data_IF_283777119605
#
_entry.id   IF_283777119605
#
_cell.length_a   1.000
_cell.length_b   1.000
_cell.length_c   1.000
_cell.angle_alpha   90.00
_cell.angle_beta   90.00
_cell.angle_gamma   90.00
#
_symmetry.space_group_name_H-M   'P 1'
#
loop_
_entity.id
_entity.type
_entity.pdbx_description
1 polymer ?
#
# COMPACT_ATOMS: atom_id res chain seq x y z
N UNK A 1 -2.33 6.38 5.12
CA UNK A 1 -3.95 6.57 4.91
C UNK A 1 -4.88 7.45 5.75
N UNK A 2 -5.45 8.19 6.21
CA UNK A 2 -6.06 8.27 7.30
C UNK A 2 -6.73 7.80 7.82
N UNK A 3 -6.75 7.29 9.27
CA UNK A 3 -7.74 6.62 10.45
C UNK A 3 -8.62 6.34 10.46
N UNK A 4 -9.80 5.31 10.81
CA UNK A 4 -10.95 5.20 11.12
C UNK A 4 -11.12 4.59 11.91
N UNK A 5 -12.47 4.63 12.85
CA UNK A 5 -12.02 3.77 14.11
C UNK A 5 -13.10 2.57 13.62
N UNK A 6 -13.48 2.17 12.73
CA UNK A 6 -13.88 0.65 12.01
C UNK A 6 -12.62 0.43 11.69
N UNK A 7 -11.35 0.81 11.69
CA UNK A 7 -10.11 -0.33 11.78
C UNK A 7 -9.41 -0.50 13.16
N UNK A 8 -10.06 -0.50 14.43
CA UNK A 8 -9.57 -0.99 15.58
C UNK A 8 -10.53 -2.42 15.50
N UNK A 9 -9.48 -3.66 15.45
CA UNK A 9 -9.65 -4.71 15.75
C UNK A 9 -9.47 -5.66 14.21
N UNK A 10 -9.77 -5.00 13.60
CA UNK A 10 -8.61 -5.71 12.33
C UNK A 10 -7.66 -5.65 12.44
N UNK A 11 -6.63 -6.95 11.92
CA UNK A 11 -5.36 -7.52 11.92
C UNK A 11 -4.85 -6.54 11.12
N UNK A 12 -3.52 -6.71 11.22
CA UNK A 12 -2.71 -6.44 10.07
C UNK A 12 -3.04 -6.73 8.82
N UNK A 13 -3.12 -8.19 8.69
CA UNK A 13 -3.76 -9.21 7.36
C UNK A 13 -4.66 -8.57 6.93
N UNK A 14 -6.03 -8.40 7.41
CA UNK A 14 -7.58 -7.81 6.92
C UNK A 14 -7.15 -6.26 6.61
N UNK A 15 -6.09 -5.52 7.09
CA UNK A 15 -5.79 -3.96 7.38
C UNK A 15 -4.90 -3.48 5.74
N UNK A 16 -4.20 -5.12 5.75
CA UNK A 16 -3.46 -4.75 4.33
C UNK A 16 -4.41 -5.28 3.22
N UNK A 17 -4.71 -6.54 3.20
CA UNK A 17 -5.76 -6.59 2.34
C UNK A 17 -6.72 -5.35 1.67
N UNK A 18 -7.36 -5.04 2.60
CA UNK A 18 -8.02 -3.73 2.57
C UNK A 18 -7.69 -2.19 1.96
N UNK A 19 -5.96 -2.69 1.55
CA UNK A 19 -5.26 -1.77 0.70
C UNK A 19 -5.45 -1.84 -0.70
N UNK A 20 -6.36 -3.16 -1.05
CA UNK A 20 -6.26 -3.42 -2.40
C UNK A 20 -7.89 -2.56 -2.85
N UNK A 21 -7.87 -1.59 -3.49
CA UNK A 21 -9.27 -1.56 -3.82
C UNK A 21 -9.81 -1.48 -5.29
N UNK A 22 -11.02 -2.00 -5.08
CA UNK A 22 -12.14 -2.36 -6.30
C UNK A 22 -12.03 -1.47 -7.18
N UNK A 23 -11.71 -1.11 -8.55
CA UNK A 23 -12.28 0.27 -9.64
C UNK A 23 -13.83 0.78 -8.82
N UNK A 24 -13.55 1.83 -8.39
CA UNK A 24 -15.20 2.50 -7.85
C UNK A 24 -15.61 3.63 -8.76
N UNK A 25 -16.14 4.66 -9.20
CA UNK A 25 -16.24 5.37 -10.30
C UNK A 25 -15.37 6.83 -9.46
N UNK A 26 -15.35 6.65 -8.04
CA UNK A 26 -15.04 7.32 -7.03
C UNK A 26 -13.81 7.50 -7.16
N UNK A 27 -13.20 6.26 -7.46
CA UNK A 27 -11.55 6.08 -7.19
C UNK A 27 -10.75 6.84 -8.27
N UNK A 28 -9.72 7.86 -8.39
CA UNK A 28 -9.61 8.45 -9.31
C UNK A 28 -8.59 7.28 -10.56
N UNK A 29 -8.14 6.33 -9.80
CA UNK A 29 -7.33 5.30 -11.01
C UNK A 29 -7.96 4.55 -11.35
N UNK A 30 -9.49 3.89 -11.22
CA UNK A 30 -10.69 3.03 -11.67
C UNK A 30 -11.31 3.57 -12.83
N UNK A 31 -10.72 5.44 -12.93
CA UNK A 31 -11.13 5.63 -14.39
C UNK A 31 -9.96 5.25 -15.38
N UNK A 32 -9.10 5.33 -14.97
CA UNK A 32 -7.85 4.93 -16.09
C UNK A 32 -7.25 3.52 -16.22
N UNK A 33 -7.81 2.27 -15.26
CA UNK A 33 -7.43 1.02 -15.14
C UNK A 33 -8.88 0.34 -14.79
N UNK A 34 -10.01 0.86 -15.13
CA UNK A 34 -11.87 0.11 -14.79
C UNK A 34 -11.72 -1.29 -14.17
N UNK A 35 -11.05 -2.49 -14.78
CA UNK A 35 -11.21 -3.60 -14.55
C UNK A 35 -10.43 -3.88 -13.49
N UNK A 36 -9.32 -3.02 -12.76
CA UNK A 36 -7.88 -3.30 -12.27
C UNK A 36 -8.25 -3.04 -10.58
N UNK A 37 -8.08 -4.18 -9.88
CA UNK A 37 -8.21 -3.56 -7.77
C UNK A 37 -6.52 -2.45 -8.11
N UNK A 38 -6.48 -1.63 -7.82
CA UNK A 38 -4.88 -1.25 -7.53
C UNK A 38 -5.15 -0.53 -5.67
N UNK A 39 -3.90 -0.61 -5.64
CA UNK A 39 -3.41 -0.20 -4.19
C UNK A 39 -2.19 1.22 -4.32
N UNK A 40 -2.51 1.71 -3.59
CA UNK A 40 -1.33 3.17 -3.86
C UNK A 40 -0.58 3.33 -2.99
N UNK A 41 1.03 3.50 -3.00
CA UNK A 41 2.54 4.04 -1.84
C UNK A 41 2.94 5.08 -2.61
N UNK A 42 3.93 5.08 -1.85
CA UNK A 42 4.80 6.35 -1.77
C UNK A 42 6.44 5.45 -1.34
N UNK A 43 7.31 6.20 -2.25
CA UNK A 43 8.48 5.65 -1.65
C UNK A 43 9.12 6.06 -0.05
N UNK A 44 8.35 6.73 0.77
CA UNK A 44 8.96 7.25 1.91
C UNK A 44 7.53 7.48 2.73
N UNK A 45 7.62 7.89 4.03
CA UNK A 45 6.48 8.30 5.42
C UNK A 45 6.30 9.18 4.79
N UNK A 46 7.12 10.39 4.20
CA UNK A 46 7.20 12.07 4.20
C UNK A 46 6.35 12.69 2.44
N UNK A 47 6.26 11.63 1.51
CA UNK A 47 5.67 11.38 0.59
C UNK A 47 4.19 11.19 0.43
N UNK A 48 4.06 10.06 1.63
CA UNK A 48 2.97 9.37 1.46
C UNK A 48 2.21 10.66 2.63
N UNK A 49 2.57 11.09 3.21
CA UNK A 49 1.83 12.17 4.46
C UNK A 49 1.79 13.11 3.53
N UNK A 50 2.49 13.93 2.79
CA UNK A 50 2.37 14.96 1.54
C UNK A 50 0.81 15.01 0.95
N UNK A 51 0.81 13.35 0.12
CA UNK A 51 -0.73 12.80 -0.50
C UNK A 51 -1.66 12.89 0.26
N UNK A 52 -1.62 12.22 1.89
CA UNK A 52 -2.65 12.50 2.38
C UNK A 52 -3.70 13.64 3.28
N UNK A 53 -2.15 14.05 3.23
CA UNK A 53 -2.67 16.04 3.80
C UNK A 53 -3.51 16.48 2.87
N UNK A 54 -3.28 16.62 1.45
CA UNK A 54 -3.77 16.99 0.63
C UNK A 54 -5.35 16.67 0.38
N UNK A 55 -5.23 15.17 0.58
CA UNK A 55 -6.98 14.41 0.29
C UNK A 55 -7.59 15.15 1.70
N UNK A 56 -7.06 14.61 2.69
CA UNK A 56 -7.70 14.36 3.93
C UNK A 56 -7.16 15.55 4.96
N UNK A 57 -8.11 16.35 5.56
CA UNK A 57 -7.97 16.79 6.60
C UNK A 57 -7.64 16.77 8.09
N UNK A 58 -7.74 15.34 8.28
CA UNK A 58 -7.40 14.84 9.63
C UNK A 58 -5.33 14.68 9.68
N UNK A 59 -5.52 14.77 11.14
CA UNK A 59 -3.86 13.92 11.16
C UNK A 59 -4.28 12.58 11.46
N UNK A 60 -4.63 11.69 12.19
CA UNK A 60 -5.37 10.38 12.49
C UNK A 60 -4.61 9.95 11.20
N UNK A 61 -3.71 9.17 11.65
CA UNK A 61 -3.00 7.84 10.50
C UNK A 61 -2.37 6.74 10.71
N UNK A 62 -2.99 5.89 9.83
CA UNK A 62 -2.88 4.56 9.35
C UNK A 62 -1.66 4.24 8.50
N UNK A 63 -0.56 4.24 8.43
CA UNK A 63 0.76 4.21 7.86
C UNK A 63 1.47 2.62 7.48
N UNK A 64 1.10 1.86 6.49
CA UNK A 64 1.95 0.83 5.92
C UNK A 64 3.42 1.01 5.58
N UNK A 65 4.19 0.25 5.71
CA UNK A 65 5.81 0.35 5.23
C UNK A 65 5.83 -1.55 4.94
N UNK A 66 5.95 -1.42 3.43
CA UNK A 66 6.05 -2.31 2.96
C UNK A 66 7.29 -2.80 2.19
N UNK A 67 7.56 -4.06 2.00
CA UNK A 67 8.56 -4.33 0.96
C UNK A 67 8.50 -5.18 -0.09
N UNK A 68 9.25 -5.51 -1.17
CA UNK A 68 9.42 -6.90 -2.02
C UNK A 68 9.50 -7.86 -1.28
N UNK A 69 8.75 -9.06 -0.71
CA UNK A 69 9.11 -10.49 -0.51
C UNK A 69 10.41 -11.12 -1.10
N UNK A 70 9.70 -11.16 -2.68
CA UNK A 70 10.87 -12.35 -3.30
C UNK A 70 12.41 -11.97 -3.23
N UNK A 71 12.75 -10.35 -2.95
CA UNK A 71 14.10 -9.81 -2.55
C UNK A 71 14.91 -9.81 -1.14
N UNK A 72 13.71 -10.38 -0.45
CA UNK A 72 14.22 -9.83 0.97
C UNK A 72 15.51 -11.18 1.09
N UNK A 73 16.13 -11.20 2.02
CA UNK A 73 16.76 -12.30 2.89
C UNK A 73 16.03 -13.32 3.02
N UNK A 74 14.45 -12.75 4.04
CA UNK A 74 13.71 -14.19 4.67
C UNK A 74 12.62 -14.14 4.10
N UNK A 75 12.01 -14.24 2.97
CA UNK A 75 11.17 -14.35 1.92
C UNK A 75 9.87 -15.51 2.68
N UNK A 76 8.66 -15.02 2.92
CA UNK A 76 7.70 -15.52 3.06
C UNK A 76 6.64 -15.75 2.65
N UNK A 77 6.81 -15.27 1.12
CA UNK A 77 5.53 -15.98 0.05
C UNK A 77 6.14 -16.83 -0.73
N UNK A 78 5.54 -17.90 -1.89
CA UNK A 78 5.80 -18.79 -2.82
C UNK A 78 6.07 -17.92 -3.89
N UNK A 79 5.48 -16.85 -4.26
CA UNK A 79 5.90 -16.14 -5.38
C UNK A 79 7.28 -15.64 -4.99
N UNK A 80 8.28 -16.09 -6.38
CA UNK A 80 9.64 -15.23 -6.36
C UNK A 80 9.50 -14.90 -7.95
N UNK A 81 8.83 -14.41 -8.60
CA UNK A 81 8.35 -13.31 -9.63
C UNK A 81 8.90 -12.34 -9.37
N UNK A 82 10.12 -11.51 -9.87
CA UNK A 82 10.55 -10.01 -9.83
C UNK A 82 9.72 -9.15 -9.66
N UNK A 83 9.61 -8.33 -9.69
CA UNK A 83 8.60 -7.30 -9.46
C UNK A 83 8.73 -6.37 -11.13
N UNK A 84 7.83 -6.22 -11.95
CA UNK A 84 7.66 -5.57 -13.25
C UNK A 84 7.06 -4.38 -13.34
N UNK A 85 8.06 -3.27 -12.80
CA UNK A 85 7.56 -2.19 -12.68
C UNK A 85 7.89 -1.23 -13.78
N UNK A 86 6.94 -0.60 -14.33
CA UNK A 86 6.73 0.62 -15.46
C UNK A 86 7.49 1.56 -14.70
N UNK A 87 8.10 2.26 -15.56
CA UNK A 87 8.75 3.93 -15.27
C UNK A 87 7.87 4.92 -15.94
N UNK A 88 6.94 4.97 -15.70
CA UNK A 88 5.69 6.16 -16.13
C UNK A 88 6.43 7.74 -15.55
N UNK A 89 7.59 7.99 -14.85
CA UNK A 89 8.41 9.01 -15.34
C UNK A 89 8.62 9.66 -16.69
N UNK A 90 9.33 8.73 -17.34
CA UNK A 90 9.70 8.78 -18.79
C UNK A 90 8.46 9.33 -19.53
N UNK A 91 7.24 8.68 -18.97
CA UNK A 91 5.95 8.86 -19.51
C UNK A 91 4.72 9.85 -19.56
N UNK A 92 5.91 10.79 -18.13
CA UNK A 92 5.36 12.24 -17.77
C UNK A 92 3.61 11.84 -17.35
N UNK A 93 3.31 10.37 -16.67
CA UNK A 93 1.82 9.87 -16.56
C UNK A 93 1.62 10.51 -14.89
N UNK A 94 2.41 11.53 -14.12
CA UNK A 94 2.34 12.57 -13.43
C UNK A 94 1.14 13.89 -13.59
N UNK A 95 1.32 13.75 -15.32
CA UNK A 95 0.54 14.99 -15.90
C UNK A 95 -1.15 14.46 -16.22
N UNK A 96 -1.14 12.82 -16.90
CA UNK A 96 -2.27 12.66 -16.92
C UNK A 96 -3.38 12.27 -16.07
N UNK A 97 -2.18 12.16 -14.28
CA UNK A 97 -2.97 11.76 -13.16
C UNK A 97 -4.04 13.36 -12.81
N UNK A 98 -2.35 14.36 -13.08
CA UNK A 98 -3.19 15.75 -12.38
C UNK A 98 -4.55 16.02 -14.00
N UNK A 99 -4.63 15.56 -14.88
CA UNK A 99 -5.56 15.97 -15.58
C UNK A 99 -6.96 15.22 -15.13
N UNK A 100 -6.41 13.92 -14.72
CA UNK A 100 -7.88 13.08 -14.09
C UNK A 100 -8.18 13.99 -12.87
N UNK A 101 -7.65 14.53 -12.22
CA UNK A 101 -7.84 14.83 -10.77
C UNK A 101 -8.63 16.01 -10.99
N UNK A 102 -8.32 16.71 -12.10
CA UNK A 102 -8.85 17.91 -12.31
C UNK A 102 -10.19 17.83 -13.18
N UNK A 103 -10.70 16.84 -13.89
CA UNK A 103 -11.51 16.23 -14.40
C UNK A 103 -11.24 16.66 -15.86
N UNK A 104 -10.23 16.97 -16.15
CA UNK A 104 -9.34 17.14 -17.93
C UNK A 104 -9.63 16.12 -18.37
N UNK A 105 -10.34 16.19 -19.82
CA UNK A 105 -10.37 15.50 -20.84
C UNK A 105 -8.98 14.90 -21.22
N UNK A 106 -8.47 13.52 -21.37
CA UNK A 106 -7.63 13.13 -21.69
C UNK A 106 -7.80 12.96 -22.97
N UNK A 107 -6.31 13.04 -23.80
CA UNK A 107 -6.53 13.33 -25.55
C UNK A 107 -6.13 11.78 -25.85
N UNK A 108 -6.46 11.58 -26.83
CA UNK A 108 -5.98 10.00 -27.63
C UNK A 108 -5.05 9.73 -27.83
N UNK A 109 -3.67 10.18 -27.60
CA UNK A 109 -2.61 9.92 -27.27
C UNK A 109 -2.37 9.20 -25.95
N UNK A 110 -2.95 10.10 -24.79
CA UNK A 110 -2.38 9.55 -23.36
C UNK A 110 -3.64 8.30 -22.83
N UNK A 111 -4.77 8.12 -23.56
CA UNK A 111 -5.51 6.98 -23.98
C UNK A 111 -4.58 5.98 -24.30
N UNK A 112 -4.59 5.63 -25.29
CA UNK A 112 -3.47 4.80 -25.96
C UNK A 112 -1.99 5.04 -25.30
N UNK A 113 -1.83 5.20 -24.54
CA UNK A 113 -0.99 5.18 -23.89
C UNK A 113 -1.03 4.22 -22.28
N UNK A 114 -2.29 4.79 -21.21
CA UNK A 114 -2.90 3.68 -20.79
C UNK A 114 -3.37 2.38 -21.38
N UNK A 115 -3.78 2.35 -22.29
CA UNK A 115 -3.75 1.15 -22.85
C UNK A 115 -2.86 -0.04 -22.84
N UNK A 116 -1.49 0.78 -23.81
CA UNK A 116 -0.26 -0.02 -23.95
C UNK A 116 0.43 -0.53 -22.15
N UNK A 117 0.46 0.85 -21.75
CA UNK A 117 0.79 0.31 -20.28
C UNK A 117 0.02 -0.73 -19.28
N UNK A 118 -1.44 -1.05 -19.39
CA UNK A 118 -2.34 -2.01 -18.91
C UNK A 118 -1.57 -3.19 -20.01
N UNK A 119 -1.91 -3.26 -21.20
CA UNK A 119 -1.29 -4.21 -22.27
C UNK A 119 0.13 -5.14 -21.35
N UNK A 120 0.98 -4.70 -21.32
CA UNK A 120 2.16 -4.95 -20.98
C UNK A 120 1.94 -6.21 -19.19
N UNK A 121 0.97 -6.09 -18.58
CA UNK A 121 0.54 -6.84 -17.49
C UNK A 121 1.37 -6.51 -16.25
N UNK A 122 1.68 -5.02 -16.02
CA UNK A 122 3.17 -4.93 -14.93
C UNK A 122 2.26 -5.15 -13.82
N UNK A 123 3.51 -5.36 -12.75
CA UNK A 123 3.17 -5.65 -11.00
C UNK A 123 2.72 -4.22 -10.22
N UNK A 124 3.42 -2.71 -11.05
CA UNK A 124 3.49 -1.56 -10.54
C UNK A 124 3.72 -0.69 -12.04
N UNK A 125 3.06 0.49 -11.65
CA UNK A 125 3.55 1.80 -12.08
C UNK A 125 3.90 2.72 -11.28
N UNK A 126 5.53 3.56 -11.58
CA UNK A 126 5.95 4.39 -10.72
C UNK A 126 5.65 5.37 -11.32
N UNK A 127 5.36 6.66 -10.67
CA UNK A 127 5.31 7.89 -11.06
C UNK A 127 5.79 9.48 -10.31
N UNK A 128 5.97 10.27 -10.62
CA UNK A 128 6.47 11.29 -9.63
C UNK A 128 4.87 12.18 -9.05
N UNK A 129 5.46 12.07 -7.55
CA UNK A 129 4.58 12.88 -6.65
C UNK A 129 4.10 14.23 -6.90
N UNK A 130 2.95 14.73 -7.28
CA UNK A 130 2.97 16.02 -7.81
C UNK A 130 2.36 16.86 -5.99
N UNK A 131 2.73 16.02 -4.79
CA UNK A 131 2.73 16.66 -3.72
C UNK A 131 3.97 17.03 -3.27
N UNK A 132 4.61 16.48 -3.46
CA UNK A 132 6.26 16.91 -3.14
C UNK A 132 7.59 16.50 -4.26
N UNK A 133 7.92 17.37 -4.13
CA UNK A 133 9.53 17.38 -4.98
C UNK A 133 10.29 16.40 -4.56
N UNK A 134 10.54 15.64 -5.62
CA UNK A 134 11.71 14.80 -5.74
C UNK A 134 11.03 12.85 -4.57
N UNK A 135 9.24 13.05 -4.77
CA UNK A 135 9.23 11.73 -4.63
C UNK A 135 8.61 11.86 -5.19
N UNK A 136 8.52 9.92 -4.74
CA UNK A 136 7.82 8.92 -6.04
C UNK A 136 6.44 8.12 -5.17
N UNK A 137 5.58 8.30 -6.29
CA UNK A 137 4.56 7.34 -5.94
C UNK A 137 4.33 6.08 -7.03
N UNK A 138 3.55 5.02 -6.20
CA UNK A 138 3.56 3.60 -6.48
C UNK A 138 2.03 3.70 -6.92
N UNK A 139 1.63 3.06 -7.88
CA UNK A 139 0.41 2.28 -8.58
C UNK A 139 0.68 0.87 -8.36
N UNK A 140 0.44 -0.02 -7.25
CA UNK A 140 0.12 -1.34 -7.42
C UNK A 140 -0.83 -2.00 -7.84
N UNK A 141 -0.70 -2.66 -9.13
CA UNK A 141 -2.03 -3.70 -9.98
C UNK A 141 -1.72 -4.97 -8.33
N UNK A 142 -3.06 -5.68 -8.28
CA UNK A 142 -3.41 -6.38 -7.93
C UNK A 142 -2.29 -7.51 -7.60
N UNK A 143 -2.10 -8.32 -9.27
CA UNK A 143 -0.49 -8.58 -9.06
C UNK A 143 0.39 -8.34 -8.23
N UNK A 144 1.09 -7.29 -8.55
CA UNK A 144 2.06 -7.02 -8.00
C UNK A 144 1.61 -6.38 -5.91
N UNK A 145 0.81 -5.91 -5.89
CA UNK A 145 -0.02 -6.05 -4.26
C UNK A 145 0.36 -6.77 -3.65
N UNK A 146 -0.01 -8.12 -4.13
CA UNK A 146 0.08 -9.42 -3.71
C UNK A 146 1.77 -10.01 -3.52
N UNK A 147 2.74 -9.45 -4.29
CA UNK A 147 4.52 -9.25 -4.26
C UNK A 147 4.92 -8.83 -3.11
N UNK A 148 3.93 -7.53 -2.65
CA UNK A 148 4.31 -7.08 -0.95
C UNK A 148 4.23 -8.05 -0.03
N UNK A 149 5.04 -7.36 1.15
CA UNK A 149 4.92 -7.98 2.56
C UNK A 149 5.04 -6.74 3.46
N UNK A 150 4.75 -7.15 4.46
CA UNK A 150 4.45 -5.67 5.56
C UNK A 150 6.00 -5.90 6.42
N UNK A 151 6.55 -4.60 6.26
CA UNK A 151 7.72 -4.73 7.47
C UNK A 151 7.13 -4.20 8.74
N UNK A 152 6.07 -3.15 8.70
CA UNK A 152 4.95 -2.60 9.72
C UNK A 152 4.50 -1.61 9.40
N UNK A 153 3.11 -2.10 10.51
CA UNK A 153 2.14 -0.50 10.77
C UNK A 153 2.58 0.29 11.81
N UNK A 154 2.24 1.16 11.15
CA UNK A 154 1.92 2.47 12.34
C UNK A 154 0.77 3.34 12.81
N UNK A 155 0.26 3.33 13.58
CA UNK A 155 -1.12 4.24 14.07
C UNK A 155 -0.34 5.74 14.40
N UNK A 156 -1.32 6.83 14.14
CA UNK A 156 -0.61 7.79 14.79
C UNK A 156 -2.20 8.71 14.81
N UNK A 157 -2.36 8.75 16.20
CA UNK A 157 -3.67 9.31 16.78
C UNK A 157 -3.30 10.92 17.20
N UNK A 158 -3.36 11.50 15.97
CA UNK A 158 -2.22 13.39 16.66
C UNK A 158 -3.44 14.54 17.08
N UNK A 159 -4.74 14.07 16.51
CA UNK A 159 -5.83 14.57 16.49
C UNK A 159 -6.53 14.71 18.13
N UNK A 160 -6.29 13.23 18.91
CA UNK A 160 -6.52 12.80 20.07
C UNK A 160 -5.86 13.53 21.04
N UNK A 161 -6.12 14.49 22.37
CA UNK A 161 -5.47 14.66 23.61
C UNK A 161 -4.18 14.20 24.29
N UNK A 162 -3.81 12.65 23.93
CA UNK A 162 -3.06 11.87 24.35
C UNK A 162 -2.46 11.55 23.16
N UNK A 163 -2.45 11.84 22.14
CA UNK A 163 -1.33 12.06 20.33
C UNK A 163 -0.76 10.28 20.37
N UNK A 164 -1.61 9.61 20.83
CA UNK A 164 -1.28 8.18 20.88
C UNK A 164 -0.67 7.73 19.84
N UNK A 165 0.25 7.51 19.58
CA UNK A 165 0.85 6.40 18.18
C UNK A 165 1.75 4.85 18.99
N UNK A 166 1.70 4.43 18.37
CA UNK A 166 2.70 3.10 17.98
C UNK A 166 2.34 2.09 16.93
N UNK A 167 2.95 1.02 16.91
CA UNK A 167 3.42 0.24 15.80
C UNK A 167 3.55 -1.33 16.36
N UNK A 168 2.88 -1.87 14.78
CA UNK A 168 2.60 -3.45 14.64
C UNK A 168 4.37 -4.09 13.94
N UNK A 169 5.10 -4.55 13.81
CA UNK A 169 6.13 -5.26 13.40
C UNK A 169 6.15 -6.22 12.85
N UNK A 170 5.99 -6.58 11.74
CA UNK A 170 5.16 -7.45 10.93
C UNK A 170 6.88 -8.44 10.15
N UNK A 171 8.35 -7.26 10.07
CA UNK A 171 9.80 -7.95 9.50
C UNK A 171 10.63 -6.89 10.41
N UNK A 172 11.81 -7.15 11.11
CA UNK A 172 12.24 -6.61 11.68
C UNK A 172 13.76 -6.54 11.48
N UNK A 173 15.18 -5.76 11.65
CA UNK A 173 16.55 -5.89 11.42
C UNK A 173 16.27 -4.76 10.35
N UNK A 174 17.73 -5.23 9.60
CA UNK A 174 17.87 -4.67 8.16
C UNK A 174 17.62 -5.93 6.97
N UNK A 175 17.95 -7.01 7.49
CA UNK A 175 17.26 -8.12 6.72
C UNK A 175 15.98 -8.89 6.78
N UNK A 176 15.19 -7.72 6.75
CA UNK A 176 13.65 -7.67 6.75
C UNK A 176 13.17 -9.54 7.45
N UNK A 177 13.93 -10.11 8.59
CA UNK A 177 13.50 -10.97 9.46
C UNK A 177 11.90 -10.81 9.91
N UNK A 178 11.21 -12.07 9.01
CA UNK A 178 9.90 -11.63 9.60
C UNK A 178 9.34 -12.41 10.96
N UNK A 179 8.26 -11.63 11.33
CA UNK A 179 7.83 -12.07 12.71
C UNK A 179 5.98 -12.72 11.99
N UNK A 180 5.99 -13.65 10.89
CA UNK A 180 4.75 -14.18 10.61
C UNK A 180 3.71 -13.78 11.52
N UNK A 181 3.84 -14.11 12.98
CA UNK A 181 2.08 -14.30 14.02
C UNK A 181 1.95 -12.52 14.02
N UNK A 182 2.60 -11.60 14.03
CA UNK A 182 2.44 -10.28 13.64
C UNK A 182 1.36 -10.09 12.88
N UNK A 183 1.18 -10.70 11.64
CA UNK A 183 0.28 -10.18 10.63
C UNK A 183 -1.10 -10.15 11.24
N UNK A 184 -1.36 -11.24 12.98
CA UNK A 184 -2.67 -11.25 13.26
C UNK A 184 -2.43 -10.41 14.28
N UNK A 185 -1.51 -9.79 14.66
CA UNK A 185 -1.88 -8.23 15.99
C UNK A 185 -2.56 -7.28 15.04
N UNK A 186 -3.45 -6.76 15.80
CA UNK A 186 -4.32 -5.49 15.75
C UNK A 186 -4.19 -4.02 16.36
N UNK A 187 -4.51 -2.88 16.39
CA UNK A 187 -5.21 -1.72 16.99
C UNK A 187 -6.06 -1.90 18.40
N UNK A 188 -5.88 -1.29 19.11
CA UNK A 188 -6.97 -1.17 19.81
C UNK A 188 -7.23 0.49 20.11
N UNK A 189 -8.23 1.18 21.17
CA UNK A 189 -8.41 2.39 21.37
C UNK A 189 -7.79 3.12 21.86
N UNK A 190 -6.65 4.14 21.73
CA UNK A 190 -5.82 4.69 21.92
C UNK A 190 -4.58 4.03 22.11
N UNK A 191 -4.62 3.85 20.45
CA UNK A 191 -3.36 2.71 19.71
C UNK A 191 -2.61 1.76 20.57
N UNK A 192 -3.03 1.06 21.75
CA UNK A 192 -3.02 0.08 22.48
C UNK A 192 -2.91 -1.44 21.07
N UNK A 193 -1.90 -2.00 21.30
CA UNK A 193 -1.68 -3.33 20.45
C UNK A 193 -2.30 -4.51 21.28
N UNK A 194 -3.32 -5.80 20.95
CA UNK A 194 -3.48 -6.80 20.66
C UNK A 194 -3.22 -8.19 19.90
N UNK A 195 -2.85 -9.31 20.34
CA UNK A 195 -2.94 -10.47 19.21
C UNK A 195 -4.31 -11.24 18.89
N UNK A 196 -4.38 -11.14 17.63
CA UNK A 196 -5.70 -12.39 17.46
C UNK A 196 -5.00 -13.65 17.33
N UNK A 197 -5.39 -14.87 18.23
CA UNK A 197 -4.73 -15.44 18.59
C UNK A 197 -5.37 -16.75 17.25
N UNK A 198 -6.60 -16.87 16.74
CA UNK A 198 -6.90 -17.18 15.65
C UNK A 198 -6.49 -17.48 14.30
N UNK A 199 -5.44 -15.44 13.90
CA UNK A 199 -4.65 -15.89 13.09
C UNK A 199 -3.78 -16.98 12.95
N UNK A 200 -3.05 -17.74 13.78
CA UNK A 200 -2.00 -18.87 13.36
C UNK A 200 -2.63 -19.96 12.81
N UNK A 201 -3.94 -20.24 12.80
CA UNK A 201 -4.85 -21.27 12.35
C UNK A 201 -5.20 -20.99 10.96
N UNK A 202 -4.91 -19.72 10.70
CA UNK A 202 -5.47 -19.26 9.04
C UNK A 202 -3.98 -19.94 8.08
N UNK A 203 -4.69 -19.88 6.68
CA UNK A 203 -4.08 -20.36 5.82
C UNK A 203 -2.57 -19.48 5.50
N UNK A 204 -2.66 -18.19 5.23
CA UNK A 204 -1.65 -17.06 5.47
C UNK A 204 -0.92 -17.58 6.22
N UNK A 205 -0.99 -17.42 7.68
CA UNK A 205 -0.24 -18.10 8.80
C UNK A 205 0.97 -18.68 8.66
N UNK A 206 -0.06 -20.10 8.17
CA UNK A 206 0.65 -21.88 7.54
C UNK A 206 1.64 -21.66 6.62
N UNK A 207 1.02 -21.07 5.95
CA UNK A 207 1.89 -20.92 4.42
C UNK A 207 3.70 -19.76 4.91
N UNK A 208 3.35 -18.34 5.19
CA UNK A 208 4.14 -17.82 6.01
C UNK A 208 5.26 -18.79 6.98
N UNK A 209 4.26 -19.23 7.89
CA UNK A 209 5.66 -19.93 8.50
C UNK A 209 5.83 -21.00 7.95
N UNK A 210 5.40 -21.97 6.85
CA UNK A 210 6.29 -22.89 6.12
C UNK A 210 7.36 -22.58 5.29
N UNK A 211 7.52 -21.21 4.50
CA UNK A 211 8.14 -21.03 3.51
C UNK A 211 9.55 -20.19 4.11
N UNK A 212 9.38 -19.99 5.73
CA UNK A 212 10.23 -18.80 5.99
C UNK A 212 10.82 -20.01 6.92
N UNK A 213 10.94 -21.26 7.15
CA UNK A 213 11.48 -22.13 7.79
C UNK A 213 11.86 -22.67 7.32
#
# INVERSE_FOLDING_TARGET
MSFREDFYGKTVSELHAGNLRSGTPENRYSKLFPNERVSYWADSPQTSRAEVKYHNADNNLLTFWAYDDATSTFPTRADREPLIIIDGRNLEFNKILHKIESDQKLTSGEKNLIVQIASQYPDCLVYESLRREGGLNFLFFEKGFHKLSIREVRIRLSDYKGKNTNRIVCAGTSDYLPYPENYGMYFRPIAKTKMNLTYQKTEEYKNRSTIYK
#
